data_IF_808603886465
#
_entry.id   IF_808603886465
#
_cell.length_a   1.000
_cell.length_b   1.000
_cell.length_c   1.000
_cell.angle_alpha   90.00
_cell.angle_beta   90.00
_cell.angle_gamma   90.00
#
_symmetry.space_group_name_H-M   'P 1'
#
loop_
_entity.id
_entity.type
_entity.pdbx_description
1 polymer ?
#
# COMPACT_ATOMS: atom_id res chain seq x y z
N UNK A 1 5.11 -30.63 -4.90
CA UNK A 1 5.48 -29.16 -4.14
C UNK A 1 3.84 -29.23 -3.76
N UNK A 2 4.51 -28.87 -2.38
CA UNK A 2 3.03 -28.16 -1.13
C UNK A 2 2.83 -26.59 -1.75
N UNK A 3 1.83 -26.48 -2.28
CA UNK A 3 0.59 -25.51 -2.85
C UNK A 3 0.66 -24.37 -1.55
N UNK A 4 1.20 -23.23 -1.62
CA UNK A 4 1.19 -22.24 -0.21
C UNK A 4 0.13 -21.29 -1.36
N UNK A 5 -0.30 -20.69 -0.79
CA UNK A 5 -1.91 -20.22 -1.02
C UNK A 5 -0.37 -18.79 -0.63
N UNK A 6 -0.13 -18.34 -1.45
CA UNK A 6 0.84 -16.64 -1.54
C UNK A 6 -0.18 -15.51 -2.07
N UNK A 7 -1.38 -15.85 -3.01
CA UNK A 7 -1.88 -15.22 -3.71
C UNK A 7 -3.14 -14.01 -2.28
N UNK A 8 -3.56 -15.19 -2.12
CA UNK A 8 -4.64 -14.91 -0.78
C UNK A 8 -4.14 -14.50 0.41
N UNK A 9 -2.82 -14.62 1.06
CA UNK A 9 -2.02 -14.10 1.84
C UNK A 9 -1.62 -12.79 1.73
N UNK A 10 -1.04 -12.67 0.31
CA UNK A 10 -1.24 -11.56 -0.43
C UNK A 10 -2.07 -10.25 -0.09
N UNK A 11 -3.15 -10.63 -0.80
CA UNK A 11 -4.42 -9.75 -0.69
C UNK A 11 -5.02 -9.20 0.64
N UNK A 12 -4.59 -9.98 1.89
CA UNK A 12 -5.26 -10.09 3.45
C UNK A 12 -3.77 -9.20 3.63
N UNK A 13 -2.84 -9.16 3.59
CA UNK A 13 -1.65 -8.72 4.01
C UNK A 13 -1.85 -7.03 3.33
N UNK A 14 -1.50 -7.04 1.64
CA UNK A 14 -2.07 -5.09 1.34
C UNK A 14 -3.20 -4.82 2.17
N UNK A 15 -4.72 -5.32 2.17
CA UNK A 15 -5.85 -4.88 3.23
C UNK A 15 -5.36 -4.28 4.47
N UNK A 16 -4.52 -4.90 5.39
CA UNK A 16 -4.14 -5.19 6.36
C UNK A 16 -3.05 -3.61 6.43
N UNK A 17 -1.87 -3.55 5.39
CA UNK A 17 -0.95 -2.23 5.21
C UNK A 17 -2.15 -1.05 4.61
N UNK A 18 -3.22 -1.15 3.93
CA UNK A 18 -3.73 -0.22 3.85
C UNK A 18 -5.08 0.54 5.11
N UNK A 19 -5.13 -0.66 5.40
CA UNK A 19 -6.17 -0.31 7.12
C UNK A 19 -5.22 0.58 7.75
N UNK A 20 -3.83 0.24 7.79
CA UNK A 20 -2.94 0.44 8.69
C UNK A 20 -2.16 1.26 8.52
N UNK A 21 -2.32 2.41 7.49
CA UNK A 21 -1.93 3.62 6.95
C UNK A 21 -3.20 4.49 6.92
N UNK A 22 -4.45 4.17 6.92
CA UNK A 22 -5.41 4.75 7.33
C UNK A 22 -5.35 5.22 8.24
N UNK A 23 -5.35 3.96 9.29
CA UNK A 23 -5.29 4.54 10.93
C UNK A 23 -4.39 5.59 11.10
N UNK A 24 -3.63 5.19 10.81
CA UNK A 24 -1.79 5.92 11.15
C UNK A 24 -2.22 7.87 10.46
N UNK A 25 -2.33 7.97 9.40
CA UNK A 25 -2.71 8.90 8.79
C UNK A 25 -3.56 10.04 9.04
N UNK A 26 -5.04 9.08 9.52
CA UNK A 26 -6.21 9.46 10.14
C UNK A 26 -5.83 10.40 10.95
N UNK A 27 -5.18 9.27 12.63
CA UNK A 27 -5.16 9.84 13.63
C UNK A 27 -4.35 10.85 14.08
N UNK A 28 -3.08 11.32 13.03
CA UNK A 28 -2.16 11.68 12.75
C UNK A 28 -3.10 13.42 12.95
N UNK A 29 -4.15 13.69 11.66
CA UNK A 29 -4.76 14.89 11.04
C UNK A 29 -5.72 14.96 12.27
N UNK A 30 -6.47 13.59 12.97
CA UNK A 30 -7.07 14.14 13.68
C UNK A 30 -6.46 14.38 15.01
N UNK A 31 -5.34 14.47 15.42
CA UNK A 31 -4.53 14.48 16.77
C UNK A 31 -4.15 16.27 16.12
N UNK A 32 -3.62 16.63 15.21
CA UNK A 32 -3.21 18.01 14.16
C UNK A 32 -4.56 18.75 14.47
N UNK A 33 -5.90 18.21 14.18
CA UNK A 33 -7.14 19.06 14.03
C UNK A 33 -7.48 19.71 15.83
N UNK A 34 -7.45 18.76 16.62
CA UNK A 34 -7.61 19.06 17.89
C UNK A 34 -6.73 19.69 18.93
N UNK A 35 -5.36 19.72 18.43
CA UNK A 35 -3.92 20.33 19.20
C UNK A 35 -3.58 20.87 18.10
N UNK A 36 -3.43 22.24 17.39
CA UNK A 36 -2.99 22.80 16.37
C UNK A 36 -1.35 23.15 16.44
N UNK A 37 -1.01 22.45 17.89
CA UNK A 37 0.68 22.44 18.04
C UNK A 37 0.76 20.83 18.35
N UNK A 38 -0.16 20.06 18.38
CA UNK A 38 0.34 18.54 18.53
C UNK A 38 1.76 17.89 17.61
N UNK A 39 2.07 17.14 18.25
CA UNK A 39 3.32 16.83 17.70
C UNK A 39 3.17 15.79 16.93
N UNK A 40 2.79 15.83 15.51
CA UNK A 40 2.82 15.28 14.12
C UNK A 40 3.58 13.83 14.30
N UNK A 41 4.83 14.15 14.47
CA UNK A 41 5.86 12.90 14.88
C UNK A 41 5.73 11.98 15.80
N UNK A 42 5.15 12.56 17.03
CA UNK A 42 4.68 11.66 18.11
C UNK A 42 4.03 10.86 17.67
N UNK A 43 2.93 10.93 17.15
CA UNK A 43 1.71 10.89 16.45
C UNK A 43 1.95 9.65 15.61
N UNK A 44 3.08 9.68 14.39
CA UNK A 44 3.55 8.49 13.67
C UNK A 44 4.61 7.56 13.98
N UNK A 45 5.00 7.90 15.38
CA UNK A 45 6.01 7.03 15.72
C UNK A 45 5.53 5.41 16.27
N UNK A 46 4.38 5.13 16.68
CA UNK A 46 4.06 3.95 17.43
C UNK A 46 3.48 2.96 16.42
N UNK A 47 3.64 3.82 15.08
CA UNK A 47 3.24 3.03 13.90
C UNK A 47 4.93 2.53 13.02
N UNK A 48 5.72 3.26 13.43
CA UNK A 48 7.02 2.48 13.13
C UNK A 48 7.40 0.71 13.07
N UNK A 49 6.60 0.42 14.02
CA UNK A 49 7.04 -1.29 14.46
C UNK A 49 6.11 -2.33 13.26
N UNK A 50 4.84 -1.77 13.28
CA UNK A 50 4.14 -2.51 12.55
C UNK A 50 4.52 -2.38 10.90
N UNK A 51 4.63 -0.92 10.76
CA UNK A 51 5.08 -1.00 9.17
C UNK A 51 6.28 -1.47 9.10
N UNK A 52 7.36 -1.72 9.73
CA UNK A 52 8.99 -2.43 9.66
C UNK A 52 8.83 -3.88 9.70
N UNK A 53 7.76 -4.20 10.68
CA UNK A 53 7.46 -5.78 10.32
C UNK A 53 6.18 -5.93 8.93
N UNK A 54 5.63 -5.46 8.60
CA UNK A 54 4.58 -5.29 7.99
C UNK A 54 5.57 -5.77 6.00
N UNK A 55 6.50 -4.36 6.51
CA UNK A 55 7.38 -4.08 5.24
C UNK A 55 8.53 -5.21 5.46
N UNK A 56 8.98 -6.00 5.86
CA UNK A 56 9.93 -6.63 6.17
C UNK A 56 9.39 -7.82 5.93
N UNK A 57 7.92 -8.41 6.34
CA UNK A 57 7.23 -9.36 5.30
C UNK A 57 6.78 -9.59 4.43
N UNK A 58 6.50 -8.65 3.45
CA UNK A 58 5.86 -8.01 1.99
C UNK A 58 7.18 -8.37 1.23
N UNK A 59 8.36 -7.79 1.68
CA UNK A 59 9.67 -7.98 0.65
C UNK A 59 10.19 -9.22 0.73
N UNK A 60 9.64 -9.94 1.76
CA UNK A 60 10.78 -11.56 1.94
C UNK A 60 9.61 -12.62 0.83
N UNK A 61 8.26 -12.06 1.03
CA UNK A 61 7.03 -12.92 0.58
C UNK A 61 7.51 -12.79 -1.64
N UNK A 62 7.54 -10.92 -1.62
CA UNK A 62 7.59 -10.84 -2.97
C UNK A 62 9.08 -11.28 -3.53
N UNK A 63 10.13 -11.09 -2.42
CA UNK A 63 11.29 -12.03 -3.76
C UNK A 63 11.43 -13.22 -3.43
N UNK A 64 10.44 -14.03 -2.41
CA UNK A 64 10.37 -15.56 -2.40
C UNK A 64 9.45 -16.00 -3.42
N UNK A 65 8.21 -15.17 -3.77
CA UNK A 65 7.14 -15.34 -4.81
C UNK A 65 7.82 -14.77 -6.44
N UNK A 66 9.06 -14.23 -6.28
CA UNK A 66 9.50 -13.90 -7.52
C UNK A 66 10.53 -14.84 -7.61
N UNK A 67 11.30 -15.38 -7.00
CA UNK A 67 11.87 -16.22 -7.26
C UNK A 67 11.26 -17.76 -7.24
N UNK A 68 10.53 -18.01 -6.66
CA UNK A 68 9.64 -19.65 -6.75
C UNK A 68 8.60 -20.22 -7.53
N UNK A 69 8.09 -19.01 -8.29
CA UNK A 69 7.43 -18.87 -8.83
C UNK A 69 6.70 -20.46 -9.60
N UNK A 70 5.79 -21.36 -9.69
CA UNK A 70 6.16 -22.37 -10.06
C UNK A 70 5.12 -23.12 -11.03
N UNK A 71 4.16 -21.37 -11.50
CA UNK A 71 3.39 -21.86 -12.42
C UNK A 71 3.74 -21.17 -14.11
N UNK A 72 3.60 -21.87 -15.19
CA UNK A 72 3.82 -20.51 -16.36
C UNK A 72 2.87 -19.08 -16.24
N UNK A 73 3.45 -18.69 -17.17
CA UNK A 73 3.67 -17.06 -17.64
C UNK A 73 4.44 -16.22 -16.61
N UNK A 74 3.35 -15.24 -16.85
CA UNK A 74 4.35 -13.44 -15.74
C UNK A 74 3.69 -13.15 -14.62
N UNK A 75 3.17 -14.24 -14.33
CA UNK A 75 2.09 -13.58 -12.99
C UNK A 75 2.89 -13.52 -12.08
N UNK A 76 4.41 -13.58 -11.92
CA UNK A 76 5.35 -13.26 -10.82
C UNK A 76 5.63 -12.07 -10.95
N UNK A 77 5.93 -11.37 -12.21
CA UNK A 77 5.85 -10.44 -12.83
C UNK A 77 4.97 -9.28 -12.42
N UNK A 78 3.48 -9.89 -12.75
CA UNK A 78 2.52 -8.72 -12.59
C UNK A 78 2.21 -8.66 -10.81
N UNK A 79 2.38 -9.96 -10.27
CA UNK A 79 2.07 -9.33 -8.79
C UNK A 79 3.29 -9.58 -7.73
N UNK A 80 4.51 -9.98 -7.78
CA UNK A 80 5.40 -10.05 -6.91
C UNK A 80 6.41 -8.54 -6.77
N UNK A 81 6.36 -7.99 -8.71
CA UNK A 81 7.45 -7.07 -8.38
C UNK A 81 6.57 -5.41 -8.11
N UNK A 82 5.66 -5.13 -7.85
CA UNK A 82 4.44 -4.24 -7.27
C UNK A 82 4.74 -4.66 -5.42
N UNK A 83 4.16 -5.94 -5.56
CA UNK A 83 4.50 -5.83 -3.92
C UNK A 83 5.76 -6.46 -3.24
N UNK A 84 6.89 -6.44 -3.77
CA UNK A 84 8.13 -6.14 -3.38
C UNK A 84 8.48 -4.69 -2.99
N UNK A 85 8.08 -4.36 -4.00
CA UNK A 85 8.51 -2.47 -4.24
C UNK A 85 7.52 -2.08 -3.25
N UNK A 86 6.32 -2.26 -3.00
CA UNK A 86 5.53 -1.73 -1.70
C UNK A 86 6.22 -2.05 0.03
N UNK A 87 6.90 -3.68 -0.01
CA UNK A 87 7.56 -3.98 0.96
C UNK A 87 8.61 -2.74 1.39
N UNK A 88 9.49 -2.97 0.43
CA UNK A 88 10.51 -1.62 0.70
C UNK A 88 10.41 -0.53 0.51
N UNK A 89 8.83 0.35 0.44
CA UNK A 89 8.59 1.25 1.05
C UNK A 89 8.24 1.48 1.60
N UNK A 90 6.84 0.99 2.75
CA UNK A 90 6.47 0.41 4.08
C UNK A 90 7.67 0.67 5.01
N UNK A 91 9.10 -0.23 4.03
CA UNK A 91 10.35 -0.53 5.13
C UNK A 91 10.86 0.91 5.40
N UNK A 92 10.90 1.91 3.90
CA UNK A 92 11.53 3.14 4.26
C UNK A 92 10.74 3.97 4.81
N UNK A 93 9.21 3.71 5.08
CA UNK A 93 8.57 4.72 5.73
C UNK A 93 8.70 4.42 7.13
N UNK A 94 8.93 3.10 7.78
CA UNK A 94 8.87 2.92 9.36
C UNK A 94 10.43 3.43 9.22
N UNK A 95 11.97 3.96 8.54
CA UNK A 95 12.99 3.89 9.01
C UNK A 95 12.72 5.78 8.78
N UNK A 96 12.15 5.93 8.05
CA UNK A 96 11.80 7.32 8.00
C UNK A 96 11.25 8.02 9.35
N UNK A 97 10.48 7.71 9.36
CA UNK A 97 9.24 7.96 10.82
C UNK A 97 10.42 7.44 12.43
N UNK A 98 10.95 6.13 12.37
CA UNK A 98 12.24 6.21 13.32
C UNK A 98 13.26 7.71 13.87
N UNK A 99 14.00 7.45 12.29
CA UNK A 99 14.96 8.43 11.95
C UNK A 99 14.74 10.00 12.41
N UNK A 100 13.34 10.30 12.32
CA UNK A 100 12.24 11.43 12.28
C UNK A 100 13.41 12.24 10.91
N UNK A 101 13.12 11.40 9.62
CA UNK A 101 13.72 12.03 8.28
C UNK A 101 12.82 12.53 7.52
N UNK A 102 12.57 13.06 6.98
CA UNK A 102 11.78 13.38 5.94
C UNK A 102 11.20 12.42 5.37
N UNK A 103 9.96 12.27 4.63
CA UNK A 103 8.57 11.29 4.73
C UNK A 103 8.72 11.36 3.01
N UNK A 104 8.67 12.94 2.72
CA UNK A 104 8.52 13.29 1.06
C UNK A 104 9.63 12.24 0.23
N UNK A 105 10.67 12.05 0.48
CA UNK A 105 11.52 11.19 -0.28
C UNK A 105 11.13 9.81 -0.62
N UNK A 106 10.64 8.92 0.49
CA UNK A 106 9.75 7.99 0.45
C UNK A 106 8.75 7.98 -0.35
N UNK A 107 7.89 9.12 -0.13
CA UNK A 107 6.74 9.26 -0.99
C UNK A 107 6.62 9.60 -2.48
N UNK A 108 8.01 9.93 -3.13
CA UNK A 108 8.43 9.74 -4.41
C UNK A 108 8.93 8.96 -4.35
N UNK A 109 9.34 7.83 -3.83
CA UNK A 109 9.62 5.97 -4.50
C UNK A 109 7.81 6.11 -4.89
N UNK A 110 7.03 5.96 -3.30
CA UNK A 110 5.75 5.58 -3.58
C UNK A 110 4.88 6.15 -4.75
N UNK A 111 5.20 7.08 -5.58
CA UNK A 111 4.88 7.84 -6.60
C UNK A 111 5.09 7.16 -7.41
N UNK A 112 6.41 7.05 -7.94
CA UNK A 112 6.31 5.91 -8.82
C UNK A 112 5.99 4.57 -8.97
N UNK A 113 6.60 4.13 -7.91
CA UNK A 113 5.26 2.84 -7.70
C UNK A 113 3.85 2.96 -7.81
N UNK A 114 3.36 3.60 -7.45
CA UNK A 114 2.10 3.76 -7.77
C UNK A 114 1.71 4.20 -9.22
N UNK A 115 2.76 4.37 -10.20
CA UNK A 115 2.65 5.04 -11.62
C UNK A 115 2.71 3.33 -12.10
N UNK A 116 3.69 2.63 -11.69
CA UNK A 116 3.92 1.81 -12.12
C UNK A 116 2.83 0.63 -11.95
N UNK A 117 2.16 0.29 -11.01
CA UNK A 117 1.22 -0.59 -10.63
C UNK A 117 0.09 0.29 -11.04
N UNK A 118 0.05 1.19 -11.47
CA UNK A 118 -1.25 1.46 -12.74
C UNK A 118 -1.21 1.09 -13.94
N UNK A 119 0.22 1.15 -14.74
CA UNK A 119 0.62 0.87 -15.76
C UNK A 119 0.63 -0.92 -15.84
N UNK A 120 0.94 -1.83 -14.64
CA UNK A 120 1.03 -2.89 -14.82
C UNK A 120 -0.67 -3.74 -14.76
N UNK A 121 -1.57 -3.31 -14.05
CA UNK A 121 -3.05 -3.44 -14.11
C UNK A 121 -3.74 -2.85 -15.46
N UNK A 122 -3.11 -2.11 -15.92
CA UNK A 122 -3.61 -1.47 -17.27
C UNK A 122 -2.99 -2.36 -18.50
N UNK A 123 -1.82 -2.83 -18.30
CA UNK A 123 -1.70 -3.83 -19.51
C UNK A 123 -1.93 -5.26 -19.11
N UNK A 124 -2.08 -5.92 -18.29
CA UNK A 124 -2.82 -6.81 -17.42
C UNK A 124 -4.33 -7.12 -17.78
N UNK A 125 -5.04 -6.25 -17.25
CA UNK A 125 -6.51 -5.81 -18.24
C UNK A 125 -6.70 -5.91 -19.65
N UNK A 126 -5.65 -5.48 -20.45
CA UNK A 126 -5.93 -5.56 -21.77
C UNK A 126 -5.62 -7.29 -22.46
N UNK A 127 -4.68 -7.76 -21.70
CA UNK A 127 -3.82 -9.12 -21.75
C UNK A 127 -4.59 -9.77 -21.86
N UNK A 128 -6.21 -9.65 -20.85
CA UNK A 128 -7.00 -10.66 -20.17
C UNK A 128 -6.58 -11.79 -18.97
N UNK A 129 -4.91 -10.72 -18.39
CA UNK A 129 -4.27 -12.62 -17.45
C UNK A 129 -5.33 -12.71 -16.16
N UNK A 130 -6.20 -12.43 -16.05
CA UNK A 130 -6.69 -12.91 -14.93
C UNK A 130 -8.37 -13.42 -15.12
N UNK A 131 -9.01 -14.62 -14.28
CA UNK A 131 -10.31 -14.61 -14.85
C UNK A 131 -11.23 -13.88 -14.21
N UNK A 132 -11.18 -12.76 -13.64
CA UNK A 132 -11.58 -11.59 -13.39
C UNK A 132 -11.18 -10.08 -13.48
N UNK A 133 -10.70 -9.76 -14.82
CA UNK A 133 -9.61 -8.99 -14.91
C UNK A 133 -10.23 -7.17 -14.55
N UNK A 134 -11.64 -6.89 -14.52
CA UNK A 134 -12.37 -5.66 -13.93
C UNK A 134 -11.64 -5.68 -12.32
N UNK A 135 -11.89 -6.43 -11.61
CA UNK A 135 -11.67 -6.89 -10.37
C UNK A 135 -9.65 -6.39 -10.23
N UNK A 136 -9.32 -7.23 -11.09
CA UNK A 136 -7.74 -7.07 -10.71
C UNK A 136 -7.87 -5.43 -11.47
N UNK A 137 -7.59 -5.12 -12.24
CA UNK A 137 -8.10 -3.65 -12.65
C UNK A 137 -7.66 -2.56 -11.58
N UNK A 138 -9.08 -2.67 -11.33
CA UNK A 138 -9.90 -1.96 -10.42
C UNK A 138 -8.87 -1.95 -9.09
N UNK A 139 -8.09 -3.06 -8.55
CA UNK A 139 -7.17 -3.03 -7.05
C UNK A 139 -5.66 -2.32 -7.84
N UNK A 140 -5.08 -2.89 -9.20
CA UNK A 140 -4.24 -1.68 -9.45
C UNK A 140 -4.38 -0.42 -9.47
N UNK A 141 -5.66 0.42 -9.45
CA UNK A 141 -5.93 1.20 -9.91
C UNK A 141 -5.97 1.92 -8.57
N UNK A 142 -6.95 1.25 -7.27
CA UNK A 142 -7.08 1.97 -6.27
C UNK A 142 -5.26 1.98 -5.36
N UNK A 143 -4.38 1.15 -5.36
CA UNK A 143 -3.13 0.84 -5.08
C UNK A 143 -2.42 2.05 -4.94
N UNK A 144 -2.39 2.06 -6.86
CA UNK A 144 -1.78 3.06 -7.63
C UNK A 144 -1.78 4.75 -7.61
N UNK A 145 -3.08 4.42 -7.57
CA UNK A 145 -3.83 6.24 -6.81
C UNK A 145 -2.93 6.64 -5.51
N UNK A 146 -3.56 5.32 -4.29
CA UNK A 146 -2.78 6.09 -3.18
C UNK A 146 -1.60 5.86 -3.17
N UNK A 147 -0.84 5.04 -3.92
CA UNK A 147 0.93 5.41 -4.43
C UNK A 147 1.47 6.64 -4.72
N UNK A 148 0.20 6.91 -5.92
CA UNK A 148 0.74 8.85 -6.26
C UNK A 148 0.65 9.21 -5.50
N UNK A 149 -0.98 9.06 -4.68
CA UNK A 149 -0.99 10.12 -3.71
C UNK A 149 -0.02 10.25 -2.43
N UNK A 150 0.42 9.14 -1.91
CA UNK A 150 1.49 9.10 -0.55
C UNK A 150 2.41 9.96 -0.68
N UNK A 151 2.82 10.68 -1.90
CA UNK A 151 3.70 11.96 -2.17
C UNK A 151 3.09 13.24 -1.67
N UNK A 152 2.25 13.75 -2.55
CA UNK A 152 1.27 15.27 -1.65
C UNK A 152 1.22 14.89 -0.20
N UNK A 153 1.20 13.42 0.13
CA UNK A 153 0.33 13.26 1.30
C UNK A 153 1.65 13.34 2.31
N UNK A 154 2.63 12.76 1.96
CA UNK A 154 3.89 12.88 2.82
C UNK A 154 4.49 14.07 3.02
N UNK A 155 4.53 15.29 1.14
CA UNK A 155 4.84 16.99 1.87
C UNK A 155 3.75 17.14 2.60
N UNK A 156 2.81 16.72 2.87
CA UNK A 156 1.90 17.62 3.86
C UNK A 156 2.67 17.48 5.40
N UNK A 157 2.61 15.93 6.02
CA UNK A 157 3.37 15.67 7.07
C UNK A 157 4.30 16.32 7.10
N UNK A 158 6.02 16.45 6.34
CA UNK A 158 6.99 16.70 6.04
C UNK A 158 7.07 18.34 6.84
N UNK A 159 5.96 19.20 6.75
CA UNK A 159 5.44 21.04 6.70
C UNK A 159 4.45 20.98 7.37
N UNK A 160 3.38 19.91 8.09
CA UNK A 160 2.88 20.55 9.16
C UNK A 160 3.52 20.78 10.09
N UNK A 161 5.14 20.30 11.04
CA UNK A 161 5.93 20.70 12.22
C UNK A 161 5.83 22.64 12.13
N UNK A 162 5.40 23.39 10.93
CA UNK A 162 5.90 24.30 10.33
C UNK A 162 4.60 25.85 10.46
N UNK A 163 3.57 24.96 10.22
CA UNK A 163 1.94 25.61 9.76
C UNK A 163 1.11 25.35 10.73
N UNK A 164 0.71 26.93 11.27
CA UNK A 164 -0.54 26.85 12.09
C UNK A 164 -2.01 26.74 11.20
N UNK A 165 -2.10 26.28 9.89
CA UNK A 165 -3.30 26.47 9.73
C UNK A 165 -3.05 25.54 8.11
N UNK A 166 -3.85 24.55 8.46
CA UNK A 166 -3.43 23.49 6.77
C UNK A 166 -4.84 24.07 6.06
N UNK A 167 -4.36 24.15 4.54
CA UNK A 167 -5.08 24.39 3.77
C UNK A 167 -6.02 23.66 3.40
N UNK A 168 -7.15 24.19 2.58
CA UNK A 168 -8.61 23.39 2.13
C UNK A 168 -8.09 21.98 1.16
N UNK A 169 -7.37 22.62 0.19
CA UNK A 169 -6.75 21.90 -0.63
C UNK A 169 -5.69 20.74 -0.21
N UNK A 170 -4.94 20.97 0.98
CA UNK A 170 -4.21 19.42 1.31
C UNK A 170 -5.28 18.64 2.55
N UNK A 171 -6.59 19.23 2.86
CA UNK A 171 -7.82 18.24 3.61
C UNK A 171 -8.20 17.66 2.51
N UNK A 172 -8.20 18.36 1.06
CA UNK A 172 -8.72 17.65 -0.05
C UNK A 172 -8.02 16.20 -0.59
N UNK A 173 -7.11 16.34 -0.80
CA UNK A 173 -5.42 15.28 -0.74
C UNK A 173 -5.56 14.48 -0.04
N UNK A 174 -5.73 14.94 1.07
CA UNK A 174 -5.52 13.41 2.39
C UNK A 174 -6.84 12.67 2.27
N UNK A 175 -8.08 13.62 1.96
CA UNK A 175 -9.18 12.75 1.71
C UNK A 175 -9.37 11.55 0.31
N UNK A 176 -8.80 12.11 -0.74
CA UNK A 176 -8.42 11.25 -1.70
C UNK A 176 -7.13 10.39 -1.64
N UNK A 177 -6.52 10.46 -0.66
CA UNK A 177 -5.48 9.63 -0.34
C UNK A 177 -6.36 8.21 0.35
N UNK A 178 -7.07 8.81 1.68
CA UNK A 178 -7.43 7.60 1.98
C UNK A 178 -9.30 7.16 1.63
N UNK A 179 -9.86 7.73 0.69
CA UNK A 179 -11.13 6.72 -0.40
C UNK A 179 -9.80 6.18 -1.08
N UNK A 180 -8.49 6.19 -1.53
CA UNK A 180 -8.06 5.61 -2.73
C UNK A 180 -7.25 3.91 -1.79
N UNK A 181 -6.92 4.33 -0.59
CA UNK A 181 -6.88 3.34 0.40
C UNK A 181 -8.10 2.42 0.71
N UNK A 182 -9.00 3.27 1.13
CA UNK A 182 -10.26 2.16 1.86
C UNK A 182 -10.67 1.23 0.35
N UNK A 183 -10.72 2.04 -0.29
CA UNK A 183 -11.04 0.94 -2.11
C UNK A 183 -10.23 0.51 -2.51
N UNK A 184 -8.85 0.18 -2.29
CA UNK A 184 -7.90 -0.58 -2.41
C UNK A 184 -7.98 -1.99 -1.02
N UNK A 185 -7.89 -1.47 -0.13
CA UNK A 185 -8.10 -2.38 1.15
C UNK A 185 -9.26 -3.01 0.92
N UNK A 186 -10.14 -2.74 0.46
CA UNK A 186 -11.63 -3.47 0.11
C UNK A 186 -11.90 -4.59 -0.70
N UNK A 187 -11.56 -3.86 -1.98
CA UNK A 187 -11.13 -4.35 -2.71
C UNK A 187 -9.91 -5.99 -2.86
N UNK A 188 -8.73 -5.75 -1.77
CA UNK A 188 -7.72 -6.86 -1.73
C UNK A 188 -8.50 -7.64 -0.86
N UNK A 189 -9.27 -7.45 0.49
CA UNK A 189 -9.49 -8.15 1.53
C UNK A 189 -10.76 -9.11 0.55
N UNK A 190 -12.21 -8.81 -0.55
CA UNK A 190 -13.35 -8.94 -0.50
C UNK A 190 -12.66 -10.05 -1.85
N UNK A 191 -11.25 -10.24 -2.71
CA UNK A 191 -10.75 -10.57 -3.57
C UNK A 191 -9.97 -11.60 -2.95
N UNK A 192 -9.57 -11.45 -1.65
CA UNK A 192 -8.82 -12.94 -1.25
C UNK A 192 -9.65 -13.45 -0.30
N UNK A 193 -10.90 -13.17 0.02
CA UNK A 193 -12.06 -13.84 0.86
C UNK A 193 -12.87 -14.56 -0.30
N UNK A 194 -12.49 -14.30 -1.40
CA UNK A 194 -13.54 -14.93 -2.56
C UNK A 194 -12.19 -16.02 -3.29
N UNK A 195 -11.27 -15.57 -3.05
CA UNK A 195 -10.29 -16.34 -3.82
C UNK A 195 -10.15 -17.87 -3.07
N UNK A 196 -10.02 -18.45 -0.75
CA UNK A 196 -9.94 -18.71 -0.20
C UNK A 196 -10.59 -20.06 -0.48
N UNK A 197 -11.91 -20.16 -0.94
CA UNK A 197 -12.82 -21.10 -0.50
C UNK A 197 -12.25 -22.03 -1.85
N UNK A 198 -12.38 -21.23 -3.14
CA UNK A 198 -11.90 -22.43 -4.41
C UNK A 198 -10.40 -22.93 -4.01
N UNK A 199 -9.04 -21.66 -3.93
CA UNK A 199 -7.79 -22.95 -3.52
C UNK A 199 -8.15 -24.18 -2.25
N UNK A 200 -9.16 -23.88 -1.00
CA UNK A 200 -9.11 -24.98 -0.57
C UNK A 200 -10.02 -25.83 -0.80
N UNK A 201 -11.01 -25.81 -2.16
CA UNK A 201 -11.64 -26.88 -3.05
C UNK A 201 -10.39 -27.94 -3.85
N UNK A 202 -9.60 -26.89 -4.63
CA UNK A 202 -8.80 -27.34 -5.57
C UNK A 202 -7.40 -26.55 -5.97
N UNK A 203 -6.39 -26.97 -5.19
CA UNK A 203 -5.10 -26.11 -5.07
C UNK A 203 -4.93 -25.87 -6.78
N UNK A 204 -4.68 -24.83 -7.19
CA UNK A 204 -4.13 -24.51 -8.62
C UNK A 204 -2.79 -25.21 -8.89
#
# INVERSE_FOLDING_TARGET
MAFIDDLALELFTLALVGVLAIYMTGMTYLQYRRSRNADVESALYPGFFPLLVLGLFITVMGIYGEMTWPLPGSYNILFYDPYTLLGLIIIGMAIAIYMKQKLQYVGIIALFAGLMAIYYGYNAYLDHMTSSPIAMLGLYLAFGIAGVLTFPTTLIYDSLPGKQNVSKGWTVVLVLFWLALVVASVLAAVTGILAVPQHLLAPP
#
